data_IF_993117227176
#
_entry.id   IF_993117227176
#
_cell.length_a   1.000
_cell.length_b   1.000
_cell.length_c   1.000
_cell.angle_alpha   90.00
_cell.angle_beta   90.00
_cell.angle_gamma   90.00
#
_symmetry.space_group_name_H-M   'P 1'
#
loop_
_entity.id
_entity.type
_entity.pdbx_description
1 polymer ?
#
# COMPACT_ATOMS: atom_id res chain seq x y z
N UNK A 1 -4.86 -31.57 10.12
CA UNK A 1 -4.44 -30.44 9.18
C UNK A 1 -4.09 -29.40 10.20
N UNK A 2 -2.57 -29.01 10.02
CA UNK A 2 -2.03 -28.19 10.52
C UNK A 2 -2.62 -26.95 10.21
N UNK A 3 -3.46 -25.85 11.08
CA UNK A 3 -3.29 -24.17 10.65
C UNK A 3 -1.56 -24.06 10.82
N UNK A 4 -1.20 -23.62 9.39
CA UNK A 4 -0.04 -23.33 9.22
C UNK A 4 0.25 -22.35 9.91
N UNK A 5 1.93 -23.01 11.05
CA UNK A 5 2.20 -21.89 12.05
C UNK A 5 2.83 -20.42 11.19
N UNK A 6 3.19 -20.53 10.58
CA UNK A 6 2.99 -18.88 10.03
C UNK A 6 2.08 -18.11 9.94
N UNK A 7 0.92 -18.64 9.31
CA UNK A 7 -0.20 -17.68 9.64
C UNK A 7 -0.59 -17.17 11.24
N UNK A 8 -0.44 -18.13 12.28
CA UNK A 8 -0.36 -17.33 13.62
C UNK A 8 0.27 -16.45 13.73
N UNK A 9 2.07 -17.04 13.78
CA UNK A 9 3.18 -15.89 13.49
C UNK A 9 2.84 -14.39 13.31
N UNK A 10 2.57 -14.79 11.69
CA UNK A 10 1.77 -13.47 10.92
C UNK A 10 0.85 -12.51 11.67
N UNK A 11 0.15 -13.07 12.44
CA UNK A 11 -1.32 -12.60 13.36
C UNK A 11 -0.57 -11.70 14.44
N UNK A 12 0.33 -12.87 15.10
CA UNK A 12 0.75 -12.52 16.10
C UNK A 12 1.84 -10.97 15.95
N UNK A 13 2.71 -10.98 15.60
CA UNK A 13 3.45 -10.12 14.88
C UNK A 13 2.55 -8.39 14.40
N UNK A 14 1.71 -9.00 13.69
CA UNK A 14 1.04 -7.69 13.10
C UNK A 14 -0.04 -7.06 14.46
N UNK A 15 -0.38 -8.30 15.20
CA UNK A 15 -1.02 -7.73 16.50
C UNK A 15 0.32 -6.68 17.47
N UNK A 16 1.34 -7.32 17.52
CA UNK A 16 2.54 -6.68 18.35
C UNK A 16 2.72 -5.28 17.49
N UNK A 17 2.74 -4.95 16.51
CA UNK A 17 2.77 -3.73 15.94
C UNK A 17 1.73 -2.91 15.92
N UNK A 18 0.24 -3.21 15.97
CA UNK A 18 -0.87 -2.72 16.08
C UNK A 18 -1.41 -2.05 17.45
N UNK A 19 -0.20 -2.69 18.27
CA UNK A 19 -0.46 -2.36 19.90
C UNK A 19 0.60 -1.35 20.41
N UNK A 20 1.59 -1.32 19.47
CA UNK A 20 2.98 0.00 19.83
C UNK A 20 2.30 1.20 19.41
N UNK A 21 2.29 1.90 20.43
CA UNK A 21 2.44 3.30 20.24
C UNK A 21 3.19 3.68 19.16
N UNK A 22 2.58 4.77 18.05
CA UNK A 22 2.88 5.15 16.91
C UNK A 22 3.61 6.63 17.62
N UNK A 23 4.62 7.14 17.48
CA UNK A 23 5.61 8.69 17.91
C UNK A 23 5.62 8.66 16.72
N UNK A 24 5.18 10.13 16.34
CA UNK A 24 5.12 11.40 15.26
C UNK A 24 3.80 11.72 14.68
N UNK A 25 4.05 12.71 14.11
CA UNK A 25 2.57 13.35 13.55
C UNK A 25 2.93 14.33 12.48
N UNK A 26 1.98 14.47 11.58
CA UNK A 26 1.88 14.78 10.37
C UNK A 26 2.94 16.16 10.11
N UNK A 27 2.92 17.29 11.11
CA UNK A 27 3.11 18.34 11.02
C UNK A 27 4.23 18.17 9.99
N UNK A 28 4.38 18.88 8.90
CA UNK A 28 4.78 19.56 7.81
C UNK A 28 5.57 20.72 8.18
N UNK A 29 6.62 20.54 9.00
CA UNK A 29 7.30 21.62 8.52
C UNK A 29 8.39 21.55 7.25
N UNK A 30 7.37 22.68 6.88
CA UNK A 30 7.94 23.64 5.77
C UNK A 30 9.49 23.89 5.11
N UNK A 31 10.11 23.90 6.40
CA UNK A 31 11.49 24.21 6.44
C UNK A 31 12.47 23.09 6.15
N UNK A 32 12.38 21.70 6.21
CA UNK A 32 13.49 20.95 6.04
C UNK A 32 13.21 20.63 4.95
N UNK A 33 14.18 21.06 3.94
CA UNK A 33 14.25 20.84 2.42
C UNK A 33 14.89 19.31 2.18
N UNK A 34 14.98 18.51 3.34
CA UNK A 34 15.83 17.15 2.72
C UNK A 34 14.45 16.18 2.69
N UNK A 35 13.53 16.73 3.57
CA UNK A 35 11.66 15.71 3.12
C UNK A 35 11.40 16.24 2.31
N UNK A 36 11.61 16.76 1.39
CA UNK A 36 10.95 17.03 0.19
C UNK A 36 11.75 16.07 -0.70
N UNK A 37 12.73 15.54 -0.64
CA UNK A 37 12.53 14.25 -1.17
C UNK A 37 11.84 12.80 -1.24
N UNK A 38 10.91 13.18 -0.54
CA UNK A 38 9.88 12.29 0.12
C UNK A 38 8.53 12.72 0.07
N UNK A 39 8.03 13.70 -1.21
CA UNK A 39 6.78 14.28 -0.94
C UNK A 39 5.51 13.43 -1.67
N UNK A 40 6.21 12.22 -2.91
CA UNK A 40 5.43 11.94 -3.06
C UNK A 40 5.84 10.00 -2.66
N UNK A 41 4.87 9.90 -1.55
CA UNK A 41 5.13 8.61 -1.01
C UNK A 41 3.84 7.52 -1.79
N UNK A 42 4.58 6.40 -2.35
CA UNK A 42 4.40 4.92 -3.05
C UNK A 42 4.40 4.29 -2.47
N UNK A 43 3.30 3.04 -2.37
CA UNK A 43 3.46 1.54 -1.79
C UNK A 43 3.41 0.80 -2.98
N UNK A 44 4.08 -0.47 -2.88
CA UNK A 44 4.17 -0.99 -4.25
C UNK A 44 3.50 -2.52 -3.52
N UNK A 45 2.43 -2.65 -4.19
CA UNK A 45 2.14 -4.45 -3.81
C UNK A 45 2.36 -5.45 -4.40
N UNK A 46 3.10 -6.61 -4.60
CA UNK A 46 3.34 -7.32 -5.75
C UNK A 46 2.38 -8.86 -5.33
N UNK A 47 1.77 -8.62 -4.79
CA UNK A 47 1.31 -10.16 -4.07
C UNK A 47 -0.20 -9.98 -3.88
N UNK A 48 -1.08 -11.02 -4.63
CA UNK A 48 -2.30 -11.05 -4.42
C UNK A 48 -3.33 -10.96 -2.69
N UNK A 49 -4.63 -10.69 -2.85
CA UNK A 49 -5.42 -10.58 -2.20
C UNK A 49 -5.91 -11.90 -1.39
N UNK A 50 -5.72 -13.08 -2.48
CA UNK A 50 -6.24 -14.00 -2.12
C UNK A 50 -5.64 -15.46 -2.78
N UNK A 51 -4.75 -16.65 -2.01
CA UNK A 51 -4.26 -17.83 -2.65
C UNK A 51 -5.71 -18.91 -2.69
N UNK A 52 -5.81 -19.48 -3.49
CA UNK A 52 -6.66 -20.13 -3.16
C UNK A 52 -8.01 -20.67 -2.57
N UNK A 53 -8.42 -18.66 -2.65
CA UNK A 53 -9.64 -18.98 -2.26
C UNK A 53 -9.90 -18.11 -1.11
N UNK A 54 -8.56 -18.09 -0.32
CA UNK A 54 -8.46 -18.14 1.36
C UNK A 54 -8.10 -16.60 1.30
N UNK A 55 -8.09 -15.52 1.92
CA UNK A 55 -7.84 -14.06 2.57
C UNK A 55 -6.66 -14.41 3.04
N UNK A 56 -5.05 -14.06 2.87
CA UNK A 56 -4.30 -14.53 3.20
C UNK A 56 -3.46 -13.06 3.95
N UNK A 57 -3.75 -11.92 4.00
CA UNK A 57 -3.57 -10.57 4.30
C UNK A 57 -4.50 -9.96 5.26
N UNK A 58 -3.68 -9.34 6.33
CA UNK A 58 -4.94 -8.25 7.03
C UNK A 58 -5.15 -7.03 6.02
N UNK A 59 -6.29 -7.01 5.65
CA UNK A 59 -6.48 -5.81 5.19
C UNK A 59 -5.88 -4.20 5.78
N UNK A 60 -4.60 -4.20 5.43
CA UNK A 60 -4.32 -2.51 5.79
C UNK A 60 -4.58 -0.94 5.42
N UNK A 61 -5.93 -1.43 3.93
CA UNK A 61 -6.30 -0.47 3.15
C UNK A 61 -7.90 -0.71 2.21
N UNK A 62 -9.02 -0.01 2.47
CA UNK A 62 -9.81 -0.21 1.55
C UNK A 62 -9.67 -0.71 0.16
N UNK A 63 -10.35 -1.80 -0.86
CA UNK A 63 -10.00 -1.81 -2.09
C UNK A 63 -11.30 -1.01 -2.69
N UNK A 64 -12.38 -0.62 -2.10
CA UNK A 64 -13.39 0.44 -2.25
C UNK A 64 -13.45 1.83 -2.47
N UNK A 65 -13.42 3.12 -3.05
CA UNK A 65 -13.74 4.12 -2.71
C UNK A 65 -14.33 4.69 -1.75
N UNK A 66 -14.37 5.35 -1.22
CA UNK A 66 -14.65 6.32 0.21
C UNK A 66 -14.63 5.34 1.62
N UNK A 67 -14.49 3.77 1.52
CA UNK A 67 -14.09 3.35 2.82
C UNK A 67 -13.33 3.74 3.28
N UNK A 68 -12.58 3.61 4.61
CA UNK A 68 -11.60 3.76 5.66
C UNK A 68 -11.55 2.70 6.52
N UNK A 69 -10.19 2.46 6.82
CA UNK A 69 -9.74 2.02 8.04
C UNK A 69 -9.33 2.41 8.92
N UNK A 70 -9.16 2.40 10.43
CA UNK A 70 -8.68 3.29 11.67
C UNK A 70 -7.70 1.94 11.82
N UNK A 71 -6.18 2.92 12.23
CA UNK A 71 -5.63 1.97 13.27
C UNK A 71 -5.17 3.11 14.43
N UNK A 72 -5.01 3.16 15.50
CA UNK A 72 -5.11 3.82 16.76
C UNK A 72 -5.71 5.34 15.97
N UNK A 73 -4.68 6.12 16.04
CA UNK A 73 -4.90 7.67 15.55
C UNK A 73 -5.11 8.01 13.97
N UNK A 74 -4.45 6.79 13.48
CA UNK A 74 -4.67 7.36 11.46
C UNK A 74 -5.99 6.54 11.27
N UNK A 75 -6.29 6.94 10.47
CA UNK A 75 -7.81 6.70 9.41
C UNK A 75 -6.92 6.88 8.03
N UNK A 76 -7.20 5.78 7.19
CA UNK A 76 -6.64 5.29 5.96
C UNK A 76 -7.95 5.43 5.01
N UNK A 77 -8.10 6.16 4.20
CA UNK A 77 -9.33 6.51 3.39
C UNK A 77 -8.74 6.19 1.73
N UNK A 78 -9.65 5.46 1.16
CA UNK A 78 -9.61 5.46 -0.04
C UNK A 78 -10.09 6.37 -1.20
N UNK A 79 -9.85 6.95 -1.27
CA UNK A 79 -9.92 8.30 -2.24
C UNK A 79 -10.36 8.08 -3.44
N UNK A 80 -9.56 7.41 -4.72
CA UNK A 80 -9.54 7.29 -6.10
C UNK A 80 -8.87 5.73 -6.02
N UNK A 81 -9.75 4.88 -7.11
CA UNK A 81 -9.32 3.14 -7.23
C UNK A 81 -9.27 3.62 -9.09
N UNK A 82 -7.94 3.04 -9.50
CA UNK A 82 -8.01 2.94 -11.28
C UNK A 82 -7.85 2.05 -11.68
N UNK A 83 -8.32 1.04 -12.09
CA UNK A 83 -8.23 -0.37 -12.78
C UNK A 83 -7.08 -0.15 -14.34
N UNK A 84 -5.90 -0.95 -13.98
CA UNK A 84 -5.24 -1.00 -15.43
C UNK A 84 -5.38 -2.73 -15.78
N UNK A 85 -4.72 -3.13 -16.71
CA UNK A 85 -4.55 -4.52 -17.01
C UNK A 85 -3.69 -5.36 -16.29
N UNK A 86 -2.56 -4.72 -15.56
CA UNK A 86 -2.02 -5.21 -14.61
C UNK A 86 -1.77 -5.21 -13.45
N UNK A 87 -2.61 -4.16 -13.07
CA UNK A 87 -2.50 -3.78 -11.72
C UNK A 87 -3.32 -2.76 -11.49
N UNK A 88 -3.41 -2.14 -9.94
CA UNK A 88 -4.49 -1.47 -9.20
C UNK A 88 -4.16 -0.31 -8.54
N UNK A 89 -4.22 0.85 -8.98
CA UNK A 89 -3.50 1.83 -8.41
C UNK A 89 -4.69 2.72 -7.31
N UNK A 90 -4.54 3.22 -6.66
CA UNK A 90 -5.55 3.47 -5.40
C UNK A 90 -4.73 4.85 -4.90
N UNK A 91 -5.09 6.27 -4.85
CA UNK A 91 -4.95 7.30 -3.85
C UNK A 91 -5.37 7.12 -2.50
N UNK A 92 -4.57 7.14 -1.37
CA UNK A 92 -4.94 6.76 -0.30
C UNK A 92 -5.25 8.35 0.60
N UNK A 93 -5.63 8.55 1.32
CA UNK A 93 -5.63 10.04 2.24
C UNK A 93 -5.45 9.14 3.76
N UNK A 94 -4.29 9.77 4.13
CA UNK A 94 -4.21 9.51 5.53
C UNK A 94 -4.06 10.47 6.17
N UNK A 95 -4.60 10.73 7.50
CA UNK A 95 -5.13 11.18 8.59
C UNK A 95 -4.65 11.18 10.26
N UNK A 96 -3.98 11.65 10.83
CA UNK A 96 -3.86 11.17 12.53
C UNK A 96 -4.56 11.98 13.22
N UNK A 97 -6.01 12.45 13.06
CA UNK A 97 -6.55 13.18 13.80
C UNK A 97 -6.56 14.15 13.88
N UNK A 98 -5.43 15.06 12.93
CA UNK A 98 -5.70 16.55 12.54
C UNK A 98 -6.15 16.99 11.46
N UNK A 99 -5.68 18.03 10.72
CA UNK A 99 -6.38 18.55 10.01
C UNK A 99 -5.61 18.24 8.88
N UNK A 100 -4.41 17.62 9.15
CA UNK A 100 -3.35 17.05 8.15
C UNK A 100 -3.91 16.13 7.22
N UNK A 101 -3.36 16.01 5.72
CA UNK A 101 -3.70 15.08 5.14
C UNK A 101 -2.88 14.46 4.39
N UNK A 102 -2.22 13.46 4.35
CA UNK A 102 -1.46 12.99 3.91
C UNK A 102 -1.59 11.94 2.64
N UNK A 103 -1.48 12.72 1.24
CA UNK A 103 -1.60 11.54 0.30
C UNK A 103 -0.63 10.29 -0.06
N UNK A 104 -1.15 9.48 -0.63
CA UNK A 104 -0.14 8.06 -0.46
C UNK A 104 -0.57 7.61 -2.27
N UNK A 105 0.05 7.07 -2.85
CA UNK A 105 0.04 6.18 -4.30
C UNK A 105 0.09 4.83 -3.44
N UNK A 106 -0.92 3.64 -3.29
CA UNK A 106 -0.83 2.74 -3.61
C UNK A 106 -1.21 1.86 -4.77
N UNK A 107 -0.01 1.07 -5.71
CA UNK A 107 -0.28 0.28 -6.60
C UNK A 107 -0.04 -1.37 -6.16
N UNK A 108 -0.87 -2.04 -6.98
CA UNK A 108 -1.06 -3.48 -6.21
C UNK A 108 -0.73 -4.20 -7.52
N UNK A 109 0.14 -4.62 -8.09
CA UNK A 109 0.10 -5.65 -9.18
C UNK A 109 -0.13 -6.76 -9.29
N UNK A 110 -1.14 -6.97 -10.00
CA UNK A 110 -1.94 -8.15 -9.74
C UNK A 110 -2.25 -9.32 -10.97
N UNK A 111 -1.31 -9.29 -11.68
CA UNK A 111 -1.08 -10.04 -13.02
C UNK A 111 0.16 -11.25 -12.51
N UNK A 112 0.52 -10.71 -11.18
CA UNK A 112 1.44 -11.78 -10.43
C UNK A 112 0.79 -13.31 -10.20
N UNK A 113 1.33 -14.21 -10.78
CA UNK A 113 0.64 -15.81 -10.40
C UNK A 113 1.05 -16.22 -8.94
N UNK A 114 -0.22 -16.94 -8.43
CA UNK A 114 -0.24 -17.40 -6.71
C UNK A 114 1.13 -18.90 -6.92
N UNK A 115 1.48 -18.94 -7.18
CA UNK A 115 2.38 -20.37 -7.06
C UNK A 115 3.57 -20.56 -7.62
N UNK A 116 3.59 -19.93 -8.67
CA UNK A 116 5.17 -19.48 -9.39
C UNK A 116 5.27 -18.19 -9.66
N UNK A 117 6.53 -18.31 -10.61
CA UNK A 117 7.09 -16.97 -11.47
C UNK A 117 6.14 -17.12 -12.78
N UNK A 118 5.75 -15.65 -13.28
CA UNK A 118 5.08 -15.52 -14.51
C UNK A 118 6.26 -16.57 -15.50
N UNK A 119 5.38 -17.23 -16.30
CA UNK A 119 6.13 -18.08 -17.86
C UNK A 119 6.60 -17.03 -18.63
N UNK A 120 6.01 -15.83 -18.79
CA UNK A 120 6.40 -14.53 -19.27
C UNK A 120 6.23 -13.43 -18.62
N UNK A 121 7.84 -12.68 -18.58
CA UNK A 121 7.86 -11.60 -17.65
C UNK A 121 7.77 -10.62 -18.62
N UNK A 122 7.35 -10.31 -19.84
CA UNK A 122 6.85 -9.25 -20.52
C UNK A 122 5.78 -8.37 -19.46
N UNK A 123 4.63 -8.56 -18.98
CA UNK A 123 3.91 -7.94 -18.11
C UNK A 123 4.54 -7.24 -17.07
N UNK A 124 5.15 -8.17 -16.65
CA UNK A 124 6.01 -7.25 -14.47
C UNK A 124 7.27 -6.30 -15.54
N UNK A 125 7.97 -6.82 -16.67
CA UNK A 125 8.83 -5.69 -17.10
C UNK A 125 7.97 -4.31 -17.87
N UNK A 126 6.92 -3.93 -18.05
CA UNK A 126 5.98 -3.26 -18.28
C UNK A 126 5.42 -2.60 -17.36
N UNK A 127 5.03 -3.44 -16.29
CA UNK A 127 5.02 -2.67 -15.42
C UNK A 127 5.83 -1.96 -14.54
N UNK A 128 7.15 -2.47 -14.26
CA UNK A 128 8.29 -1.94 -13.78
C UNK A 128 8.39 -0.69 -14.62
N UNK A 129 8.74 -0.74 -16.24
CA UNK A 129 8.59 0.73 -16.79
C UNK A 129 7.74 1.55 -16.64
N UNK A 130 6.72 1.58 -16.78
CA UNK A 130 5.20 2.52 -16.00
C UNK A 130 5.54 2.61 -14.64
N UNK A 131 5.88 2.02 -13.93
CA UNK A 131 6.71 2.81 -12.27
C UNK A 131 7.72 3.44 -12.29
N UNK A 132 8.71 3.47 -13.11
CA UNK A 132 9.83 4.06 -13.46
C UNK A 132 9.07 5.60 -14.15
N UNK A 133 8.49 5.27 -15.01
CA UNK A 133 7.89 6.99 -15.57
C UNK A 133 6.67 7.70 -14.64
N UNK A 134 6.14 6.50 -14.06
CA UNK A 134 5.46 7.36 -12.95
C UNK A 134 6.50 7.75 -11.84
N UNK A 135 7.00 7.81 -11.39
CA UNK A 135 8.15 7.96 -10.16
C UNK A 135 8.80 9.44 -11.14
N UNK A 136 9.08 9.46 -12.66
CA UNK A 136 10.06 10.25 -12.68
C UNK A 136 8.52 11.23 -13.21
N UNK A 137 7.45 11.28 -13.39
CA UNK A 137 6.27 12.79 -13.31
C UNK A 137 6.58 12.93 -12.28
N UNK A 138 6.18 12.42 -10.44
CA UNK A 138 5.62 12.46 -9.48
C UNK A 138 7.13 13.54 -9.23
N UNK A 139 8.81 13.68 -9.94
CA UNK A 139 9.74 14.33 -9.55
C UNK A 139 9.67 15.80 -10.23
N UNK A 140 8.28 15.68 -11.12
CA UNK A 140 8.37 17.25 -12.18
C UNK A 140 7.18 18.07 -11.49
N UNK A 141 6.37 17.80 -10.31
CA UNK A 141 5.10 17.99 -9.58
C UNK A 141 5.88 19.03 -8.87
#
# INVERSE_FOLDING_TARGET
MARSDREEIIAEEHQQILNKEVEGSFEANNSNPGLNQYIHKVVVMLRQKKENGKEKFYPYWHVEEQQSLKFQKFQVTTAKVERFSSYVKTTLHITDGTEAVQKVTHINFIAWPDHDVPSDTTEFLQFVLEMRRFQEELYVE
#
